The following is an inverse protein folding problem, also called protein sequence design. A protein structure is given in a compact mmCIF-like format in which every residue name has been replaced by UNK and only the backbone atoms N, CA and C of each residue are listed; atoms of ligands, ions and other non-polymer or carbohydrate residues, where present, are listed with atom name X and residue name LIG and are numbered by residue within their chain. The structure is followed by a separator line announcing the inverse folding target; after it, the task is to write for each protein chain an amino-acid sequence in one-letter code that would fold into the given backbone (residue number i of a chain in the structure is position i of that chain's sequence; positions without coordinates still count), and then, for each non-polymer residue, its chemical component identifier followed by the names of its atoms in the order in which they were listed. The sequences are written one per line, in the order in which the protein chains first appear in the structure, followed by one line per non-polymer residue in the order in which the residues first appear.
data_IF_523693964546
#
_entry.id   IF_523693964546
#
_cell.length_a   1.000
_cell.length_b   1.000
_cell.length_c   1.000
_cell.angle_alpha   90.00
_cell.angle_beta   90.00
_cell.angle_gamma   90.00
#
_symmetry.space_group_name_H-M   'P 1'
#
loop_
_entity.id
_entity.type
_entity.pdbx_description
1 polymer ?
#
# COMPACT_ATOMS: atom_id res chain seq x y z
N UNK A 1 5.53 6.92 18.26
CA UNK A 1 6.40 7.39 17.49
C UNK A 1 7.43 6.59 18.16
N UNK A 2 8.00 5.90 19.23
CA UNK A 2 8.94 4.76 19.43
C UNK A 2 8.30 3.85 18.41
N UNK A 3 7.40 3.44 18.19
CA UNK A 3 7.01 2.04 16.97
C UNK A 3 7.48 1.94 15.79
N UNK A 4 7.66 3.17 15.05
CA UNK A 4 7.97 3.95 13.64
C UNK A 4 9.30 3.41 13.35
N UNK A 5 10.33 4.23 14.21
CA UNK A 5 11.85 3.37 14.46
C UNK A 5 12.09 2.19 14.49
N UNK A 6 11.42 1.38 15.15
CA UNK A 6 11.36 -0.35 15.34
C UNK A 6 10.83 -0.60 14.07
N UNK A 7 10.32 0.03 13.64
CA UNK A 7 9.43 -1.15 12.13
C UNK A 7 10.13 -1.00 10.89
N UNK A 8 10.97 0.36 11.01
CA UNK A 8 11.51 0.77 9.85
C UNK A 8 12.96 -0.44 9.97
N UNK A 9 13.66 0.08 11.29
CA UNK A 9 14.61 -1.09 12.12
C UNK A 9 14.32 -2.67 11.02
N UNK A 10 13.71 -2.83 11.58
CA UNK A 10 13.12 -4.29 10.98
C UNK A 10 12.69 -4.29 9.59
N UNK A 11 12.21 -3.67 9.21
CA UNK A 11 11.85 -3.94 7.13
C UNK A 11 12.97 -3.46 6.39
N UNK A 12 14.09 -2.80 6.89
CA UNK A 12 15.35 -2.67 6.60
C UNK A 12 16.37 -3.99 6.77
N UNK A 13 16.38 -4.62 7.82
CA UNK A 13 17.39 -5.56 8.44
C UNK A 13 16.11 -6.57 7.54
N UNK A 14 15.89 -6.70 7.12
CA UNK A 14 14.60 -7.88 6.27
C UNK A 14 15.02 -7.67 4.76
N UNK A 15 15.06 -6.66 4.29
CA UNK A 15 15.26 -6.47 3.08
C UNK A 15 16.84 -6.77 2.72
N UNK A 16 17.86 -6.37 3.65
CA UNK A 16 18.85 -7.21 3.94
C UNK A 16 19.27 -7.99 3.54
N UNK A 17 18.46 -8.76 4.46
CA UNK A 17 18.53 -10.49 4.21
C UNK A 17 17.71 -10.55 2.96
N UNK A 18 17.16 -10.12 2.63
CA UNK A 18 16.52 -10.27 0.70
C UNK A 18 17.04 -10.11 -0.02
N UNK A 19 18.03 -9.33 -0.09
CA UNK A 19 19.16 -9.05 -0.88
C UNK A 19 20.26 -10.29 -0.76
N UNK A 20 20.78 -10.38 -0.01
CA UNK A 20 21.91 -11.29 0.54
C UNK A 20 21.57 -13.22 -0.19
N UNK A 21 20.14 -13.46 0.10
CA UNK A 21 19.89 -14.81 -0.46
C UNK A 21 19.18 -14.30 -1.86
N UNK A 22 18.93 -13.60 -2.66
CA UNK A 22 18.79 -13.22 -3.68
C UNK A 22 17.27 -13.40 -3.94
N UNK A 23 16.44 -13.02 -2.51
CA UNK A 23 15.19 -14.06 -2.47
C UNK A 23 14.00 -12.24 -2.60
N UNK A 24 14.24 -11.46 -2.62
CA UNK A 24 13.74 -9.87 -2.57
C UNK A 24 12.46 -10.22 -2.95
N UNK A 25 11.92 -10.27 -4.40
CA UNK A 25 10.52 -11.00 -4.72
C UNK A 25 9.75 -11.65 -4.06
N UNK A 26 10.60 -12.87 -3.64
CA UNK A 26 9.52 -13.68 -2.75
C UNK A 26 8.88 -13.60 -1.52
N UNK A 27 10.02 -12.52 -0.87
CA UNK A 27 9.76 -11.88 0.28
C UNK A 27 8.97 -10.42 -0.02
N UNK A 28 9.08 -9.62 -1.00
CA UNK A 28 7.51 -9.13 -0.63
C UNK A 28 6.28 -9.81 -1.20
N UNK A 29 6.71 -10.41 -1.86
CA UNK A 29 5.02 -11.21 -2.09
C UNK A 29 4.38 -11.55 -0.93
N UNK A 30 5.49 -12.06 -0.21
CA UNK A 30 5.09 -12.63 1.35
C UNK A 30 4.91 -11.55 2.53
N UNK A 31 5.20 -10.68 2.03
CA UNK A 31 5.06 -9.36 3.17
C UNK A 31 3.61 -8.77 2.97
N UNK A 32 2.80 -8.48 1.36
CA UNK A 32 2.04 -8.42 0.81
C UNK A 32 0.64 -9.48 1.23
N UNK A 33 0.95 -10.97 1.09
CA UNK A 33 0.24 -11.98 1.78
C UNK A 33 -0.02 -11.36 3.24
N UNK A 34 0.77 -11.21 4.14
CA UNK A 34 0.70 -10.81 5.47
C UNK A 34 0.17 -9.65 5.81
N UNK A 35 0.49 -8.46 5.00
CA UNK A 35 -0.19 -7.62 5.22
C UNK A 35 -1.87 -7.50 4.76
N UNK A 36 -2.01 -8.09 3.54
CA UNK A 36 -3.27 -8.40 3.20
C UNK A 36 -4.13 -9.15 4.20
N UNK A 37 -3.58 -10.31 4.61
CA UNK A 37 -4.25 -11.45 5.94
C UNK A 37 -4.99 -10.57 6.89
N UNK A 38 -4.08 -9.47 7.27
CA UNK A 38 -4.28 -8.65 8.34
C UNK A 38 -5.00 -7.25 8.58
N UNK A 39 -5.12 -7.15 7.31
CA UNK A 39 -6.28 -5.81 6.47
C UNK A 39 -7.38 -6.84 6.77
N UNK A 40 -7.19 -7.74 6.27
CA UNK A 40 -9.06 -8.45 6.17
C UNK A 40 -9.63 -9.30 7.08
N UNK A 41 -8.92 -9.68 7.86
CA UNK A 41 -8.97 -10.30 8.91
C UNK A 41 -8.76 -9.40 10.06
N UNK A 42 -9.54 -8.63 10.91
CA UNK A 42 -9.36 -7.72 11.67
C UNK A 42 -9.01 -8.75 13.65
N UNK A 43 -9.70 -10.27 13.30
CA UNK A 43 -9.50 -10.76 14.46
C UNK A 43 -7.85 -11.40 14.54
N UNK A 44 -7.41 -11.40 13.98
CA UNK A 44 -5.92 -11.52 13.62
C UNK A 44 -5.02 -10.36 14.19
N UNK A 45 -5.55 -9.69 13.53
CA UNK A 45 -4.58 -8.16 14.01
C UNK A 45 -4.68 -8.10 15.34
N UNK A 46 -6.26 -8.46 16.21
CA UNK A 46 -6.49 -8.40 17.51
C UNK A 46 -5.84 -9.57 18.08
N UNK A 47 -5.88 -10.57 17.53
CA UNK A 47 -4.76 -11.80 18.29
C UNK A 47 -3.40 -11.42 18.30
N UNK A 48 -2.88 -10.41 17.28
CA UNK A 48 -0.87 -10.43 17.37
C UNK A 48 -1.26 -8.80 18.83
N UNK A 49 -2.43 -8.69 18.64
CA UNK A 49 -1.91 -7.20 19.55
C UNK A 49 -2.61 -7.53 21.08
N UNK A 50 -3.16 -8.81 21.59
CA UNK A 50 -3.52 -9.44 22.62
C UNK A 50 -2.29 -9.86 23.46
N UNK A 51 -1.50 -9.23 24.61
CA UNK A 51 -0.76 -9.83 25.53
C UNK A 51 -0.95 -10.94 26.53
N UNK A 52 -2.30 -11.09 26.46
CA UNK A 52 -3.12 -12.13 27.07
C UNK A 52 -2.43 -13.91 26.94
N UNK A 53 -2.33 -13.75 25.12
CA UNK A 53 -1.69 -14.99 24.68
C UNK A 53 -0.38 -15.32 25.09
N UNK A 54 0.12 -16.62 25.19
CA UNK A 54 1.04 -17.05 24.89
C UNK A 54 2.09 -17.26 23.82
N UNK A 55 3.19 -16.80 23.61
CA UNK A 55 3.77 -16.77 22.70
C UNK A 55 4.35 -18.15 21.50
N UNK A 56 4.20 -19.15 22.85
CA UNK A 56 4.17 -20.57 21.93
C UNK A 56 2.84 -20.77 20.90
N UNK A 57 1.24 -20.38 21.97
CA UNK A 57 0.41 -20.26 20.81
C UNK A 57 0.10 -19.69 19.30
N UNK A 58 0.92 -18.39 19.38
CA UNK A 58 0.86 -17.08 18.81
C UNK A 58 1.59 -18.04 17.31
N UNK A 59 2.95 -18.59 18.17
CA UNK A 59 3.51 -18.92 16.77
C UNK A 59 3.08 -20.15 16.12
N UNK A 60 2.41 -21.01 16.86
CA UNK A 60 1.56 -22.39 16.21
C UNK A 60 0.36 -21.68 15.26
N UNK A 61 0.12 -20.77 15.51
CA UNK A 61 -1.43 -20.27 14.94
C UNK A 61 -0.68 -19.39 13.28
N UNK A 62 0.25 -18.60 13.73
CA UNK A 62 1.21 -18.27 12.34
C UNK A 62 1.62 -19.32 11.75
N UNK A 63 2.31 -20.15 12.05
CA UNK A 63 3.09 -21.40 11.23
C UNK A 63 1.55 -22.12 10.24
N UNK A 64 0.34 -22.59 11.24
CA UNK A 64 -0.68 -22.81 10.35
C UNK A 64 -1.22 -21.86 9.63
N UNK A 65 -0.86 -21.15 9.94
CA UNK A 65 -1.89 -19.58 8.92
C UNK A 65 -1.06 -19.34 7.73
N UNK A 66 0.42 -20.09 7.52
CA UNK A 66 1.20 -19.81 6.77
C UNK A 66 2.10 -20.46 6.47
N UNK A 67 1.66 -21.66 6.71
CA UNK A 67 2.79 -22.47 6.38
C UNK A 67 3.43 -22.91 4.85
N UNK A 68 2.12 -22.83 4.50
CA UNK A 68 2.44 -23.06 2.82
C UNK A 68 2.39 -22.05 1.98
N UNK A 69 2.07 -20.74 2.49
CA UNK A 69 2.19 -19.66 1.92
C UNK A 69 2.78 -18.42 1.68
N UNK A 70 4.54 -19.10 3.04
CA UNK A 70 5.64 -17.94 2.61
C UNK A 70 6.25 -18.73 2.87
N UNK A 71 7.79 -17.77 2.28
CA UNK A 71 9.23 -18.45 2.14
C UNK A 71 9.84 -18.53 3.74
N UNK A 72 10.96 -20.00 3.57
CA UNK A 72 11.25 -20.06 4.70
C UNK A 72 11.47 -19.22 5.41
N UNK A 73 12.90 -17.89 4.72
CA UNK A 73 13.09 -16.78 5.68
C UNK A 73 12.34 -15.82 6.30
N UNK A 74 11.06 -15.87 5.80
CA UNK A 74 9.82 -15.22 6.22
C UNK A 74 9.01 -15.67 6.74
N UNK A 75 9.26 -17.11 7.63
CA UNK A 75 8.74 -17.65 8.74
C UNK A 75 9.89 -17.71 9.50
N UNK A 76 10.95 -17.35 9.29
CA UNK A 76 12.33 -17.27 10.57
C UNK A 76 11.95 -15.81 11.28
N UNK A 77 11.78 -15.12 10.17
CA UNK A 77 11.51 -13.90 10.67
C UNK A 77 10.48 -13.67 11.75
N UNK A 78 9.11 -13.87 11.29
CA UNK A 78 7.81 -14.00 11.59
C UNK A 78 8.51 -14.52 13.20
N UNK A 79 8.94 -15.85 13.41
CA UNK A 79 9.28 -16.59 14.86
C UNK A 79 10.08 -15.48 15.19
N UNK A 80 11.52 -14.71 14.85
CA UNK A 80 11.96 -14.25 15.87
C UNK A 80 11.40 -12.98 16.21
N UNK A 81 10.48 -12.31 15.45
CA UNK A 81 9.27 -11.05 15.70
C UNK A 81 8.88 -11.59 17.03
N UNK A 82 7.68 -13.05 16.90
CA UNK A 82 7.19 -13.39 17.61
C UNK A 82 7.91 -13.43 19.38
N UNK A 83 8.94 -13.82 19.10
CA UNK A 83 10.16 -14.42 20.54
C UNK A 83 10.35 -13.41 20.98
N UNK A 84 10.33 -11.91 20.42
CA UNK A 84 10.85 -10.92 20.86
C UNK A 84 9.49 -10.31 21.69
N UNK A 85 8.25 -10.58 21.55
CA UNK A 85 7.00 -9.88 22.01
C UNK A 85 7.07 -9.09 21.19
N UNK A 86 7.12 -9.19 20.05
CA UNK A 86 7.03 -7.45 19.00
C UNK A 86 5.81 -8.29 17.61
N UNK A 87 5.10 -9.03 18.22
CA UNK A 87 4.19 -9.56 17.18
C UNK A 87 3.20 -8.47 16.55
N UNK A 88 2.61 -7.38 17.64
CA UNK A 88 1.70 -6.83 17.40
C UNK A 88 2.22 -5.41 16.39
N UNK A 89 3.44 -5.62 15.68
CA UNK A 89 4.08 -4.68 15.07
C UNK A 89 4.60 -5.60 13.45
N UNK A 90 3.81 -6.82 13.65
CA UNK A 90 4.15 -7.00 12.30
C UNK A 90 3.20 -6.60 11.31
N UNK A 91 2.09 -6.09 11.17
CA UNK A 91 1.54 -5.38 9.83
C UNK A 91 1.95 -4.54 9.68
N UNK A 92 2.74 -3.55 10.73
CA UNK A 92 3.14 -2.34 10.29
C UNK A 92 4.93 -2.54 9.91
N UNK A 93 5.85 -3.33 9.97
CA UNK A 93 6.75 -3.79 9.72
C UNK A 93 6.55 -4.26 8.12
N UNK A 94 5.42 -5.27 7.52
CA UNK A 94 5.21 -5.63 6.27
C UNK A 94 4.85 -4.12 5.57
N UNK A 95 4.28 -3.79 5.32
CA UNK A 95 3.72 -2.42 5.01
C UNK A 95 4.75 -1.67 4.68
N UNK A 96 5.88 -1.52 5.93
CA UNK A 96 7.35 -0.74 5.62
C UNK A 96 8.18 -1.52 4.76
N UNK A 97 8.07 -2.71 5.04
CA UNK A 97 9.20 -3.35 4.28
C UNK A 97 8.57 -3.59 2.44
N UNK A 98 7.08 -3.54 1.89
CA UNK A 98 6.61 -2.93 0.87
C UNK A 98 7.46 -2.06 0.67
N UNK A 99 7.35 -0.22 1.51
CA UNK A 99 7.39 0.78 0.85
C UNK A 99 9.27 0.88 0.57
N UNK A 100 10.29 0.05 1.66
CA UNK A 100 11.66 0.03 1.24
C UNK A 100 11.69 -0.28 -0.50
N UNK A 101 11.27 -1.60 -0.38
CA UNK A 101 11.08 -2.68 -1.18
C UNK A 101 11.17 -1.30 -2.47
N UNK A 102 9.62 -0.78 -2.71
CA UNK A 102 9.61 -0.30 -3.95
C UNK A 102 10.26 1.12 -4.01
N UNK A 103 10.72 1.45 -2.86
CA UNK A 103 11.54 2.74 -2.72
C UNK A 103 12.84 2.14 -4.02
N UNK A 104 13.48 1.45 -3.43
CA UNK A 104 14.60 0.29 -3.72
C UNK A 104 14.96 0.01 -5.26
N UNK A 105 13.79 -0.37 -5.53
CA UNK A 105 13.65 -0.97 -7.04
C UNK A 105 12.90 0.19 -7.99
N UNK A 106 12.34 1.01 -7.77
CA UNK A 106 12.38 2.22 -8.27
C UNK A 106 10.86 2.49 -8.55
N UNK A 107 9.77 1.84 -7.84
CA UNK A 107 8.51 1.08 -8.29
C UNK A 107 7.73 2.54 -7.61
N UNK A 108 7.02 2.88 -8.71
CA UNK A 108 6.05 4.07 -8.30
C UNK A 108 4.57 3.41 -8.13
N UNK A 109 3.75 4.23 -7.16
CA UNK A 109 2.53 3.50 -6.76
C UNK A 109 1.56 4.51 -7.61
N UNK A 110 0.73 4.50 -8.86
CA UNK A 110 -0.54 5.47 -8.65
C UNK A 110 -1.49 4.83 -8.99
N UNK A 111 -2.20 5.83 -7.66
CA UNK A 111 -3.46 5.45 -7.10
C UNK A 111 -4.38 6.19 -8.26
N UNK A 112 -5.51 5.34 -8.75
CA UNK A 112 -6.38 5.54 -9.34
C UNK A 112 -7.65 5.73 -8.73
N UNK A 113 -8.37 6.83 -8.46
CA UNK A 113 -9.91 7.31 -8.14
C UNK A 113 -10.64 6.95 -9.26
N UNK A 114 -11.55 6.15 -9.40
CA UNK A 114 -12.98 5.96 -10.44
C UNK A 114 -13.96 6.03 -9.72
N UNK A 115 -15.44 6.50 -10.52
CA UNK A 115 -16.89 6.25 -9.90
C UNK A 115 -17.02 5.08 -10.17
N UNK A 116 -16.34 4.05 -11.16
CA UNK A 116 -16.73 2.80 -11.23
C UNK A 116 -15.44 1.99 -11.81
N UNK A 117 -15.89 0.50 -11.37
CA UNK A 117 -14.33 -0.31 -11.92
C UNK A 117 -13.75 0.41 -12.55
N UNK A 118 -12.78 0.15 -13.32
CA UNK A 118 -12.07 0.21 -14.93
C UNK A 118 -12.24 -1.06 -15.60
N UNK A 119 -12.63 -0.76 -16.80
CA UNK A 119 -12.62 -1.73 -17.99
C UNK A 119 -11.22 -2.03 -18.16
N UNK A 120 -11.03 -3.49 -18.33
CA UNK A 120 -9.55 -4.10 -18.55
C UNK A 120 -8.74 -3.46 -19.49
N UNK A 121 -9.26 -3.09 -20.82
CA UNK A 121 -8.58 -2.05 -21.46
C UNK A 121 -8.47 -0.61 -21.06
N UNK A 122 -9.08 0.20 -20.89
CA UNK A 122 -8.66 1.46 -20.28
C UNK A 122 -7.62 1.28 -18.93
N UNK A 123 -8.23 0.39 -18.28
CA UNK A 123 -6.24 -0.03 -17.10
C UNK A 123 -5.55 -0.21 -17.70
N UNK A 124 -5.48 -0.65 -19.21
CA UNK A 124 -3.97 -1.03 -19.90
C UNK A 124 -3.76 0.05 -20.77
N UNK A 125 -4.68 0.86 -21.14
CA UNK A 125 -4.33 2.39 -21.78
C UNK A 125 -3.68 3.00 -20.65
N UNK A 126 -4.24 3.53 -19.75
CA UNK A 126 -3.64 4.19 -18.54
C UNK A 126 -2.16 3.80 -18.03
N UNK A 127 -2.32 2.16 -18.07
CA UNK A 127 -1.00 1.89 -17.79
C UNK A 127 0.11 2.45 -18.49
N UNK A 128 -0.20 1.80 -19.88
CA UNK A 128 0.79 2.57 -21.03
C UNK A 128 0.55 4.03 -20.87
N UNK A 129 0.21 4.82 -20.45
CA UNK A 129 0.37 6.14 -20.88
C UNK A 129 1.30 6.70 -19.55
N UNK A 130 0.94 6.05 -18.53
CA UNK A 130 1.95 6.45 -17.31
C UNK A 130 3.25 5.65 -17.20
N UNK A 131 3.33 4.22 -17.96
CA UNK A 131 4.89 3.92 -18.47
C UNK A 131 5.65 4.83 -18.96
N UNK A 132 5.00 5.47 -20.17
CA UNK A 132 5.77 6.19 -21.48
C UNK A 132 5.99 7.87 -20.50
N UNK A 133 5.38 8.46 -19.28
CA UNK A 133 5.45 9.30 -19.19
C UNK A 133 6.48 9.47 -17.82
N UNK A 134 6.43 8.18 -16.77
CA UNK A 134 7.21 8.37 -15.62
C UNK A 134 8.68 7.31 -15.76
N UNK A 135 8.74 6.19 -16.83
CA UNK A 135 9.32 5.57 -17.45
C UNK A 135 9.98 4.91 -16.11
N UNK A 136 9.17 4.69 -15.04
CA UNK A 136 9.82 3.34 -13.99
C UNK A 136 8.76 2.90 -13.92
N UNK A 137 8.65 1.63 -13.18
CA UNK A 137 7.84 0.50 -13.02
C UNK A 137 6.64 1.32 -11.72
N UNK A 138 5.61 1.04 -12.65
CA UNK A 138 3.78 1.62 -11.96
C UNK A 138 2.95 0.14 -11.65
N UNK A 139 2.97 0.22 -10.17
CA UNK A 139 2.01 -0.38 -9.80
C UNK A 139 0.54 0.71 -9.56
N UNK A 140 -0.14 -0.47 -10.31
CA UNK A 140 -1.87 0.68 -10.22
C UNK A 140 -2.59 -0.07 -9.08
N UNK A 141 -2.74 0.44 -8.11
CA UNK A 141 -4.05 0.92 -7.20
C UNK A 141 -5.41 1.88 -7.27
N UNK A 142 -6.24 0.99 -7.66
CA UNK A 142 -7.30 1.43 -7.77
C UNK A 142 -8.43 1.76 -6.66
N UNK A 143 -9.50 2.83 -6.37
CA UNK A 143 -10.16 3.49 -5.71
C UNK A 143 -11.35 3.47 -6.37
N UNK A 144 -12.78 2.52 -5.96
CA UNK A 144 -13.90 3.28 -6.51
C UNK A 144 -13.90 4.03 -5.65
N UNK A 145 -14.30 5.61 -6.09
CA UNK A 145 -15.23 6.51 -5.14
C UNK A 145 -16.66 7.21 -5.67
N UNK A 146 -18.05 6.74 -5.65
CA UNK A 146 -19.04 7.87 -6.38
C UNK A 146 -19.26 8.92 -5.96
N UNK A 147 -18.31 9.68 -5.38
CA UNK A 147 -18.51 11.17 -5.15
C UNK A 147 -18.18 11.26 -5.95
N UNK A 148 -17.02 11.20 -7.01
CA UNK A 148 -16.45 12.21 -8.36
C UNK A 148 -17.11 12.32 -9.18
N UNK A 149 -18.89 11.58 -9.47
CA UNK A 149 -19.99 11.36 -10.40
C UNK A 149 -19.31 11.12 -11.52
N UNK A 150 -18.04 11.22 -11.94
CA UNK A 150 -17.62 10.50 -13.04
C UNK A 150 -16.24 10.70 -13.72
N UNK A 151 -15.75 10.38 -14.76
CA UNK A 151 -14.09 10.49 -14.54
C UNK A 151 -13.22 10.05 -14.10
N UNK A 152 -11.75 10.11 -13.42
CA UNK A 152 -10.60 9.81 -13.15
C UNK A 152 -10.00 11.16 -12.26
N UNK A 153 -9.26 10.52 -11.36
CA UNK A 153 -8.14 11.12 -10.12
C UNK A 153 -7.24 10.35 -10.20
N UNK A 154 -5.73 10.89 -10.56
CA UNK A 154 -4.74 9.53 -11.19
C UNK A 154 -3.65 10.47 -10.09
N UNK A 155 -2.97 10.00 -9.38
CA UNK A 155 -2.28 10.33 -8.50
C UNK A 155 -0.98 9.21 -8.32
N UNK A 156 0.31 10.32 -8.90
CA UNK A 156 1.28 9.53 -8.67
C UNK A 156 2.40 10.11 -8.18
N UNK A 157 3.26 9.81 -7.20
CA UNK A 157 3.92 10.65 -6.19
C UNK A 157 3.56 11.87 -6.04
N UNK A 158 4.24 13.02 -6.55
CA UNK A 158 3.39 14.26 -6.01
C UNK A 158 2.46 15.02 -7.03
N UNK A 159 2.47 14.18 -7.61
CA UNK A 159 1.66 14.78 -9.11
C UNK A 159 0.44 14.11 -9.04
N UNK A 160 -0.46 15.16 -9.17
CA UNK A 160 -2.15 14.62 -9.02
C UNK A 160 -2.92 15.15 -10.33
N UNK A 161 -3.12 14.23 -11.38
CA UNK A 161 -4.32 14.89 -12.13
C UNK A 161 -5.50 14.52 -12.47
N UNK A 162 -6.31 15.61 -12.47
CA UNK A 162 -7.45 15.21 -11.74
C UNK A 162 -8.59 15.44 -13.35
N UNK A 163 -9.43 15.04 -13.40
CA UNK A 163 -10.16 14.84 -14.69
C UNK A 163 -11.93 14.53 -14.23
N UNK A 164 -11.79 14.76 -12.76
CA UNK A 164 -13.47 14.02 -12.01
C UNK A 164 -14.42 15.61 -12.93
N UNK A 165 -15.81 14.82 -13.38
CA UNK A 165 -17.01 15.44 -13.18
C UNK A 165 -16.78 16.67 -12.33
N UNK A 166 -16.74 16.51 -11.27
CA UNK A 166 -17.13 16.84 -9.95
C UNK A 166 -16.02 18.05 -9.75
N UNK A 167 -14.98 18.01 -9.75
CA UNK A 167 -13.87 19.17 -9.99
C UNK A 167 -14.32 19.95 -11.02
N UNK A 168 -14.90 19.61 -12.59
CA UNK A 168 -15.17 20.39 -13.80
C UNK A 168 -16.29 21.35 -13.25
N UNK A 169 -17.41 20.77 -13.00
CA UNK A 169 -18.66 21.65 -11.91
C UNK A 169 -18.23 22.83 -11.30
N UNK A 170 -17.15 22.02 -10.21
CA UNK A 170 -16.73 23.60 -9.00
C UNK A 170 -15.96 24.62 -9.80
N UNK A 171 -15.07 23.92 -10.68
CA UNK A 171 -14.37 24.92 -11.43
C UNK A 171 -15.60 25.95 -12.26
N UNK A 172 -16.58 25.11 -12.95
CA UNK A 172 -18.04 26.23 -13.96
C UNK A 172 -18.27 26.73 -12.84
N UNK A 173 -18.79 26.23 -11.52
CA UNK A 173 -19.31 27.38 -10.58
C UNK A 173 -18.84 28.49 -9.86
N UNK A 174 -17.25 28.02 -9.92
CA UNK A 174 -16.27 28.97 -9.06
C UNK A 174 -16.01 30.37 -10.30
N UNK A 175 -16.50 29.87 -11.32
CA UNK A 175 -16.64 30.83 -13.05
C UNK A 175 -17.40 31.88 -12.62
N UNK A 176 -18.64 31.07 -12.68
CA UNK A 176 -20.05 31.76 -12.39
C UNK A 176 -19.91 32.89 -11.24
N UNK A 177 -19.35 32.06 -9.75
CA UNK A 177 -19.69 33.32 -8.95
C UNK A 177 -18.88 34.07 -8.97
N UNK A 178 -17.63 34.39 -9.92
CA UNK A 178 -16.57 35.50 -10.09
C UNK A 178 -17.10 36.65 -10.77
N UNK A 179 -17.89 37.39 -9.71
CA UNK A 179 -18.65 38.97 -10.22
C UNK A 179 -17.67 39.67 -11.10
N UNK A 180 -17.22 39.35 -12.77
CA UNK A 180 -16.55 39.84 -13.29
C UNK A 180 -16.66 41.87 -13.50
N UNK A 181 -18.06 42.45 -12.69
CA UNK A 181 -18.49 43.29 -13.04
C UNK A 181 -17.46 43.99 -12.01
N UNK A 182 -16.46 44.23 -12.41
CA UNK A 182 -15.57 46.15 -11.84
C UNK A 182 -16.28 47.16 -12.12
N UNK A 183 -16.83 47.75 -11.37
CA UNK A 183 -17.36 49.23 -11.39
C UNK A 183 -16.46 50.31 -11.53
N UNK A 184 -15.75 50.20 -12.56
CA UNK A 184 -14.60 51.79 -12.39
C UNK A 184 -15.96 53.03 -12.35
N UNK A 185 -15.67 53.76 -11.21
CA UNK A 185 -16.10 54.61 -10.69
C UNK A 185 -14.87 56.10 -11.28
#
# INVERSE_FOLDING_TARGET
MKNARVTVRYAKALYGLAIENKSELDIYNDMQKLSNACRENKELTLFLKSPIIKTDKKLKILDQIFEKKISNISKLFLKIITQKKRESLLYDIANKFIEVYKQKNNIETANIITAQKLDPQLRENILNVLKNRFQDKIELNEVVDDKIIGGSIIRVADKQLDSSVSSALQKLKHKFNKNLYIQDY
#
